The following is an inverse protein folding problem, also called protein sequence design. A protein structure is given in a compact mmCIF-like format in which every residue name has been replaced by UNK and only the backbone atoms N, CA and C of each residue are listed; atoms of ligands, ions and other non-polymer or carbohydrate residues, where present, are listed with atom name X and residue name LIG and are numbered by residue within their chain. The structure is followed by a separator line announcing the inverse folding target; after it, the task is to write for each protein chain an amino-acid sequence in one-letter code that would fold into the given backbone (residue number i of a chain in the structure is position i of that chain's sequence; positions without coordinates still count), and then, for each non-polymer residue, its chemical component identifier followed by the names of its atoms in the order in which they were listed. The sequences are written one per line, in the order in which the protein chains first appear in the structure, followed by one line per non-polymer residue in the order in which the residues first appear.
data_IF_362629872220
#
_entry.id   IF_362629872220
#
_cell.length_a   1.000
_cell.length_b   1.000
_cell.length_c   1.000
_cell.angle_alpha   90.00
_cell.angle_beta   90.00
_cell.angle_gamma   90.00
#
_symmetry.space_group_name_H-M   'P 1'
#
loop_
_entity.id
_entity.type
_entity.pdbx_description
1 polymer ?
#
# COMPACT_ATOMS: atom_id res chain seq x y z
N UNK A 1 -6.03 0.72 -17.88
CA UNK A 1 -6.47 1.23 -16.95
C UNK A 1 -6.55 2.48 -16.83
N UNK A 2 -5.41 3.29 -17.04
CA UNK A 2 -5.10 4.80 -16.59
C UNK A 2 -5.75 5.98 -17.33
N UNK A 3 -6.56 5.38 -18.76
CA UNK A 3 -7.54 6.68 -19.39
C UNK A 3 -8.59 6.33 -19.29
N UNK A 4 -9.06 4.84 -19.10
CA UNK A 4 -10.99 4.70 -19.18
C UNK A 4 -11.53 4.79 -17.94
N UNK A 5 -10.04 4.45 -16.62
CA UNK A 5 -11.06 4.56 -15.23
C UNK A 5 -10.97 5.95 -14.97
N UNK A 6 -10.37 7.29 -15.23
CA UNK A 6 -10.84 8.85 -15.01
C UNK A 6 -11.53 9.04 -16.48
N UNK A 7 -12.01 8.13 -16.61
CA UNK A 7 -13.07 8.16 -17.95
C UNK A 7 -14.81 8.23 -17.10
N UNK A 8 -14.80 7.05 -16.57
CA UNK A 8 -15.83 6.22 -16.11
C UNK A 8 -16.12 7.57 -14.63
N UNK A 9 -14.94 7.95 -13.65
CA UNK A 9 -15.08 7.99 -12.83
C UNK A 9 -15.43 9.76 -12.41
N UNK A 10 -14.91 10.01 -13.96
CA UNK A 10 -15.00 12.11 -13.97
C UNK A 10 -15.85 12.36 -13.67
N UNK A 11 -17.57 11.67 -14.16
CA UNK A 11 -18.70 12.14 -13.71
C UNK A 11 -18.67 12.18 -12.16
N UNK A 12 -18.54 11.14 -11.20
CA UNK A 12 -18.18 11.59 -9.49
C UNK A 12 -17.23 11.93 -9.22
N UNK A 13 -16.32 12.58 -9.49
CA UNK A 13 -14.89 13.22 -9.33
C UNK A 13 -14.58 14.75 -9.56
N UNK A 14 -15.82 15.09 -10.99
CA UNK A 14 -16.36 16.61 -11.08
C UNK A 14 -17.17 17.18 -10.28
N UNK A 15 -17.70 16.11 -9.45
CA UNK A 15 -19.54 16.83 -8.30
C UNK A 15 -18.23 17.26 -7.31
N UNK A 16 -19.47 18.15 -6.52
CA UNK A 16 -18.82 18.95 -5.57
C UNK A 16 -18.15 18.39 -4.42
N UNK A 17 -18.55 17.29 -4.60
CA UNK A 17 -17.35 16.49 -3.07
C UNK A 17 -16.83 15.71 -3.82
N UNK A 18 -15.42 15.72 -4.18
CA UNK A 18 -14.08 15.10 -5.08
C UNK A 18 -13.60 14.08 -4.04
N UNK A 19 -13.28 14.19 -3.19
CA UNK A 19 -12.68 13.19 -1.98
C UNK A 19 -14.08 12.44 -1.17
N UNK A 20 -15.00 12.33 -1.28
CA UNK A 20 -15.68 10.99 -1.01
C UNK A 20 -15.67 9.93 -1.64
N UNK A 21 -15.47 10.28 -2.84
CA UNK A 21 -14.69 8.78 -4.18
C UNK A 21 -13.41 8.18 -3.02
N UNK A 22 -12.24 8.98 -2.50
CA UNK A 22 -10.90 8.87 -1.89
C UNK A 22 -11.53 8.00 -0.47
N UNK A 23 -12.98 8.38 0.20
CA UNK A 23 -12.97 8.21 1.40
C UNK A 23 -13.49 6.49 1.43
N UNK A 24 -14.39 6.19 0.48
CA UNK A 24 -14.97 5.13 -0.07
C UNK A 24 -14.06 3.94 -0.29
N UNK A 25 -13.09 4.56 -1.46
CA UNK A 25 -12.06 3.67 -2.10
C UNK A 25 -10.89 3.35 -1.14
N UNK A 26 -10.47 4.28 -0.23
CA UNK A 26 -9.39 4.25 1.01
C UNK A 26 -9.86 2.61 1.96
N UNK A 27 -11.19 2.29 2.28
CA UNK A 27 -11.13 0.93 3.41
C UNK A 27 -11.06 -0.21 2.01
N UNK A 28 -11.50 0.20 1.21
CA UNK A 28 -11.35 -0.65 -0.13
C UNK A 28 -10.26 -0.91 -0.44
N UNK A 29 -9.52 -0.51 -0.09
CA UNK A 29 -8.19 -0.21 -0.81
C UNK A 29 -7.54 -0.94 0.14
N UNK A 30 -7.48 -1.04 2.23
CA UNK A 30 -6.56 -1.69 2.49
C UNK A 30 -7.30 -2.93 2.45
N UNK A 31 -8.43 -3.10 2.45
CA UNK A 31 -9.22 -4.52 2.17
C UNK A 31 -8.44 -5.66 1.35
N UNK A 32 -8.53 -5.36 -0.05
CA UNK A 32 -7.48 -5.66 -1.39
C UNK A 32 -6.52 -6.13 -0.83
N UNK A 33 -5.85 -4.89 -0.42
CA UNK A 33 -4.47 -5.50 0.10
C UNK A 33 -4.09 -6.42 0.97
N UNK A 34 -4.99 -6.37 2.17
CA UNK A 34 -4.89 -7.77 3.02
C UNK A 34 -5.44 -9.05 2.21
N UNK A 35 -6.32 -8.84 0.87
CA UNK A 35 -6.36 -10.02 0.39
C UNK A 35 -5.45 -10.46 -0.28
N UNK A 36 -4.49 -9.51 -1.05
CA UNK A 36 -3.47 -9.96 -1.90
C UNK A 36 -1.96 -10.54 -0.98
N UNK A 37 -2.16 -9.70 0.16
CA UNK A 37 -0.91 -10.55 1.02
C UNK A 37 -1.36 -11.60 1.35
N UNK A 38 -2.39 -12.18 1.90
CA UNK A 38 -2.77 -13.75 2.09
C UNK A 38 -2.72 -14.46 0.45
N UNK A 39 -2.74 -14.28 -0.86
CA UNK A 39 -2.79 -14.49 -1.66
C UNK A 39 -1.48 -14.89 -1.79
N UNK A 40 -0.37 -14.12 -1.40
CA UNK A 40 1.21 -14.29 -1.54
C UNK A 40 1.33 -15.14 -1.01
N UNK A 41 0.70 -15.31 0.45
CA UNK A 41 1.04 -16.23 1.91
C UNK A 41 0.47 -18.02 1.11
N UNK A 42 -0.06 -17.62 0.38
CA UNK A 42 -0.89 -19.59 0.31
C UNK A 42 -0.30 -19.95 -1.19
N UNK A 43 0.65 -18.67 -1.98
CA UNK A 43 1.38 -18.78 -3.47
C UNK A 43 2.20 -20.41 -3.28
N UNK A 44 3.42 -20.32 -2.29
CA UNK A 44 3.85 -21.54 -1.76
C UNK A 44 3.42 -23.17 -2.33
N UNK A 45 1.93 -22.66 -1.84
CA UNK A 45 1.72 -24.15 -1.86
C UNK A 45 0.67 -24.80 -3.06
N UNK A 46 0.79 -24.08 -3.97
CA UNK A 46 0.19 -24.01 -5.14
C UNK A 46 1.44 -24.70 -6.30
N UNK A 47 2.74 -24.63 -5.57
CA UNK A 47 3.90 -24.96 -6.52
C UNK A 47 3.42 -26.63 -6.82
N UNK A 48 3.66 -27.00 -8.37
CA UNK A 48 3.10 -27.99 -9.06
C UNK A 48 5.33 -29.14 -8.89
N UNK A 49 4.94 -30.30 -8.64
CA UNK A 49 6.09 -31.15 -8.32
C UNK A 49 7.08 -30.82 -10.03
N UNK A 50 6.67 -30.46 -10.82
CA UNK A 50 8.01 -30.26 -11.61
C UNK A 50 8.55 -28.37 -11.46
N UNK A 51 8.03 -27.61 -10.09
CA UNK A 51 8.55 -26.20 -9.75
C UNK A 51 7.94 -24.99 -10.59
N UNK A 52 6.84 -25.57 -11.40
CA UNK A 52 6.08 -24.47 -12.06
C UNK A 52 4.88 -24.13 -11.27
N UNK A 53 4.17 -22.73 -11.60
CA UNK A 53 3.09 -22.70 -11.24
C UNK A 53 1.75 -22.64 -12.36
N UNK A 54 0.43 -23.09 -11.80
CA UNK A 54 -0.45 -23.41 -12.79
C UNK A 54 -0.98 -22.00 -13.17
N UNK A 55 -0.97 -21.83 -14.74
CA UNK A 55 -1.22 -20.31 -15.24
C UNK A 55 -2.97 -19.96 -14.67
N UNK A 56 -3.36 -20.47 -13.61
CA UNK A 56 -4.92 -19.97 -12.88
C UNK A 56 -4.36 -19.22 -11.91
N UNK A 57 -3.24 -19.22 -11.09
CA UNK A 57 -2.88 -18.73 -10.33
C UNK A 57 -2.42 -17.35 -10.39
N UNK A 58 -1.56 -17.32 -12.04
CA UNK A 58 -1.09 -16.32 -12.96
C UNK A 58 -2.24 -14.97 -12.86
N UNK A 59 -3.09 -15.80 -13.91
CA UNK A 59 -4.73 -15.10 -13.90
C UNK A 59 -5.40 -14.59 -12.79
N UNK A 60 -5.17 -15.26 -11.75
CA UNK A 60 -6.01 -14.74 -10.15
C UNK A 60 -5.28 -13.04 -9.81
N UNK A 61 -3.67 -13.64 -9.74
CA UNK A 61 -2.71 -12.69 -9.64
C UNK A 61 -2.76 -11.37 -10.05
N UNK A 62 -3.17 -11.18 -11.53
CA UNK A 62 -3.36 -10.04 -12.57
C UNK A 62 -5.01 -9.64 -12.12
N UNK A 63 -5.68 -10.44 -12.06
CA UNK A 63 -7.35 -10.08 -11.11
C UNK A 63 -6.81 -9.73 -10.30
N UNK A 64 -6.65 -9.63 -9.48
CA UNK A 64 -6.01 -8.99 -7.78
C UNK A 64 -5.34 -7.88 -8.04
N UNK A 65 -4.74 -7.85 -8.77
CA UNK A 65 -3.62 -6.95 -8.81
C UNK A 65 -4.35 -5.59 -9.74
N UNK A 66 -5.22 -5.88 -10.74
CA UNK A 66 -5.92 -4.82 -11.22
C UNK A 66 -7.12 -4.36 -10.32
N UNK A 67 -8.05 -5.07 -9.41
CA UNK A 67 -8.45 -4.64 -8.12
C UNK A 67 -7.87 -3.65 -7.31
N UNK A 68 -7.07 -3.97 -6.73
CA UNK A 68 -6.09 -3.01 -6.07
C UNK A 68 -5.93 -1.76 -7.25
N UNK A 69 -5.32 -2.16 -8.30
CA UNK A 69 -4.87 -0.98 -9.11
C UNK A 69 -6.48 0.61 -9.40
N UNK A 70 -7.16 -0.43 -9.26
CA UNK A 70 -8.47 0.64 -9.56
C UNK A 70 -8.76 1.60 -8.48
N UNK A 71 -8.70 0.88 -6.78
CA UNK A 71 -9.03 1.23 -5.65
C UNK A 71 -7.85 2.61 -5.56
N UNK A 72 -6.92 2.45 -5.91
CA UNK A 72 -5.61 3.37 -6.35
C UNK A 72 -5.23 4.58 -7.02
N UNK A 73 -6.34 3.90 -8.10
CA UNK A 73 -6.18 5.28 -9.24
C UNK A 73 -7.74 6.38 -8.41
N UNK A 74 -8.50 5.65 -8.52
CA UNK A 74 -10.00 6.41 -7.50
C UNK A 74 -9.76 7.38 -6.74
N UNK A 75 -8.25 6.96 -5.80
CA UNK A 75 -7.77 7.52 -4.67
C UNK A 75 -7.28 8.70 -5.22
N UNK A 76 -6.06 8.10 -6.43
CA UNK A 76 -5.32 9.46 -7.10
C UNK A 76 -6.45 10.57 -8.15
N UNK A 77 -7.06 9.96 -8.27
CA UNK A 77 -7.88 10.96 -9.65
C UNK A 77 -8.54 11.97 -8.49
N UNK A 78 -9.27 11.53 -7.33
CA UNK A 78 -10.21 12.56 -6.57
C UNK A 78 -9.18 12.93 -6.02
N UNK A 79 -7.88 12.95 -5.53
CA UNK A 79 -7.19 14.26 -5.04
C UNK A 79 -6.63 15.20 -6.43
N UNK A 80 -6.77 14.40 -6.99
CA UNK A 80 -6.10 15.56 -7.93
C UNK A 80 -7.52 16.22 -8.31
N UNK A 81 -8.39 15.96 -8.80
CA UNK A 81 -9.77 16.58 -8.79
C UNK A 81 -9.97 17.82 -7.46
N UNK A 82 -10.01 17.07 -6.42
CA UNK A 82 -9.59 18.25 -5.06
C UNK A 82 -8.65 19.34 -5.34
N UNK A 83 -7.13 19.02 -5.64
CA UNK A 83 -6.17 19.73 -5.87
C UNK A 83 -6.73 21.24 -6.62
N UNK A 84 -7.27 20.43 -8.20
CA UNK A 84 -7.89 20.97 -9.10
C UNK A 84 -8.81 22.37 -8.62
N UNK A 85 -9.60 21.86 -8.09
CA UNK A 85 -10.70 22.97 -7.07
C UNK A 85 -10.18 23.69 -6.63
N UNK A 86 -9.57 23.78 -5.40
CA UNK A 86 -8.84 24.63 -4.86
C UNK A 86 -8.12 25.65 -4.80
N UNK A 87 -7.06 25.23 -6.24
CA UNK A 87 -6.44 26.06 -6.91
C UNK A 87 -6.60 27.26 -7.00
N UNK A 88 -6.69 28.91 -7.17
CA UNK A 88 -6.79 30.49 -7.10
C UNK A 88 -7.23 30.10 -8.34
N UNK A 89 -7.61 30.66 -9.49
CA UNK A 89 -7.44 30.93 -10.50
C UNK A 89 -5.80 31.36 -11.34
N UNK A 90 -5.64 32.59 -10.35
CA UNK A 90 -4.60 33.55 -10.06
C UNK A 90 -3.03 32.85 -10.03
N UNK A 91 -2.76 32.25 -9.49
CA UNK A 91 -1.58 31.55 -9.07
C UNK A 91 -2.15 29.98 -8.92
N UNK A 92 -2.83 28.89 -9.53
CA UNK A 92 -3.24 27.80 -9.81
C UNK A 92 -2.10 27.18 -9.93
N UNK A 93 -1.29 27.20 -10.82
CA UNK A 93 -0.18 26.57 -11.77
C UNK A 93 1.02 26.13 -10.25
N UNK A 94 1.07 27.54 -9.19
CA UNK A 94 2.56 27.39 -8.56
C UNK A 94 1.51 26.48 -7.78
N UNK A 95 0.07 26.78 -6.87
CA UNK A 95 -0.91 25.87 -6.05
C UNK A 95 -0.61 24.09 -6.31
N UNK A 96 -1.43 24.11 -7.64
CA UNK A 96 -1.07 22.67 -8.34
C UNK A 96 -0.02 21.86 -8.51
N UNK A 97 1.22 22.65 -8.35
CA UNK A 97 2.77 21.97 -8.50
C UNK A 97 3.06 21.59 -6.86
N UNK A 98 3.01 22.94 -6.40
CA UNK A 98 2.98 22.27 -4.76
C UNK A 98 2.30 21.47 -4.06
N UNK A 99 1.09 21.16 -4.23
CA UNK A 99 0.47 20.14 -3.86
C UNK A 99 0.55 18.64 -4.09
N UNK A 100 0.75 18.87 -5.50
CA UNK A 100 1.21 17.61 -6.38
C UNK A 100 2.90 17.28 -5.59
N UNK A 101 3.87 18.16 -5.80
CA UNK A 101 5.20 18.03 -5.04
C UNK A 101 5.01 17.25 -3.12
N UNK A 102 4.06 17.67 -2.85
CA UNK A 102 3.68 17.33 -1.05
C UNK A 102 2.81 15.75 -1.48
N UNK A 103 2.36 15.73 -2.24
CA UNK A 103 1.63 14.23 -2.69
C UNK A 103 2.91 13.03 -2.99
N UNK A 104 3.86 13.38 -3.77
CA UNK A 104 4.74 12.52 -4.51
C UNK A 104 5.48 12.34 -3.20
N UNK A 105 5.75 13.48 -2.57
CA UNK A 105 6.61 13.51 -1.25
C UNK A 105 6.12 12.42 -0.48
N UNK A 106 4.62 12.89 -0.15
CA UNK A 106 3.96 11.48 1.07
C UNK A 106 3.40 10.50 0.10
N UNK A 107 3.88 9.87 -0.58
CA UNK A 107 3.45 8.66 -1.36
C UNK A 107 5.00 7.73 -1.09
N UNK A 108 6.10 8.53 -1.22
CA UNK A 108 6.94 7.81 -1.49
C UNK A 108 8.19 7.23 -0.53
N UNK A 109 8.19 8.08 0.47
CA UNK A 109 8.91 8.08 1.96
C UNK A 109 7.94 7.17 2.32
N UNK A 110 7.18 6.82 2.66
CA UNK A 110 6.62 5.16 3.48
C UNK A 110 7.13 3.83 3.19
N UNK A 111 7.67 3.21 1.66
CA UNK A 111 7.91 2.50 0.68
C UNK A 111 9.05 2.06 1.41
N UNK A 112 10.54 3.40 1.45
CA UNK A 112 11.55 3.37 1.94
C UNK A 112 11.47 2.47 2.91
N UNK A 113 10.88 3.61 3.88
CA UNK A 113 10.34 3.14 5.72
C UNK A 113 10.65 2.21 6.23
N UNK A 114 9.39 1.21 5.09
CA UNK A 114 8.65 0.41 5.25
C UNK A 114 10.17 -0.94 5.21
N UNK A 115 10.69 -0.60 3.66
CA UNK A 115 11.86 -1.62 3.45
C UNK A 115 12.89 -1.95 4.16
N UNK A 116 13.53 -0.93 4.26
CA UNK A 116 14.27 -0.42 5.61
C UNK A 116 14.03 -1.10 6.91
N UNK A 117 12.73 -1.37 7.21
CA UNK A 117 12.17 -1.92 8.92
C UNK A 117 12.12 -3.77 8.20
N UNK A 118 11.25 -3.83 7.17
CA UNK A 118 11.18 -5.30 7.04
C UNK A 118 12.29 -6.20 7.21
N UNK A 119 13.56 -5.91 6.74
CA UNK A 119 15.10 -6.58 7.23
C UNK A 119 15.15 -6.80 8.73
N UNK A 120 14.67 -6.04 9.25
CA UNK A 120 14.65 -5.92 11.12
C UNK A 120 14.05 -7.06 11.73
N UNK A 121 12.58 -7.08 10.95
CA UNK A 121 11.24 -7.22 11.51
C UNK A 121 10.97 -9.17 10.85
N UNK A 122 12.17 -9.12 10.43
CA UNK A 122 12.47 -10.52 10.04
C UNK A 122 13.82 -11.52 10.98
N UNK A 123 12.34 -12.67 11.32
CA UNK A 123 12.96 -13.50 12.01
C UNK A 123 12.89 -14.73 11.59
N UNK A 124 15.01 -15.39 11.64
CA UNK A 124 15.08 -16.76 10.68
C UNK A 124 15.50 -17.81 12.38
N UNK A 125 15.54 -19.10 12.13
CA UNK A 125 15.44 -19.64 12.95
C UNK A 125 16.62 -20.90 11.86
N UNK A 126 17.67 -21.13 13.16
CA UNK A 126 18.42 -22.40 12.76
C UNK A 126 17.88 -24.01 12.81
N UNK A 127 17.62 -24.50 11.73
CA UNK A 127 16.69 -25.74 12.24
C UNK A 127 17.64 -26.91 11.64
N UNK A 128 17.96 -28.14 12.81
CA UNK A 128 18.78 -29.29 12.87
C UNK A 128 18.21 -30.08 11.48
N UNK A 129 19.12 -30.30 10.81
CA UNK A 129 18.74 -31.22 9.03
C UNK A 129 18.67 -32.84 10.07
N UNK A 130 17.00 -33.32 10.06
CA UNK A 130 16.79 -34.04 10.32
C UNK A 130 15.60 -34.26 11.53
N UNK A 131 16.21 -33.68 12.39
CA UNK A 131 14.90 -33.43 13.82
C UNK A 131 14.02 -32.55 13.49
N UNK A 132 14.08 -31.24 12.97
CA UNK A 132 13.37 -29.74 13.13
C UNK A 132 13.34 -29.29 14.36
N UNK A 133 14.57 -29.58 14.44
CA UNK A 133 14.94 -29.08 16.13
C UNK A 133 15.26 -27.58 16.47
N UNK A 134 14.78 -26.70 17.01
CA UNK A 134 15.32 -25.63 16.51
C UNK A 134 17.00 -25.20 17.64
N UNK A 135 17.78 -24.88 16.93
CA UNK A 135 18.72 -24.80 17.64
C UNK A 135 19.39 -23.57 18.05
N UNK A 136 18.56 -22.62 17.20
CA UNK A 136 19.26 -21.35 18.04
C UNK A 136 18.32 -20.25 16.77
N UNK A 137 19.02 -18.85 16.67
CA UNK A 137 18.34 -18.09 15.69
C UNK A 137 19.44 -17.78 14.56
N UNK A 138 19.26 -17.29 13.57
CA UNK A 138 20.14 -16.89 11.88
C UNK A 138 19.44 -15.48 12.00
N UNK A 139 19.63 -14.21 12.93
CA UNK A 139 19.55 -13.37 12.72
C UNK A 139 20.39 -12.12 11.98
N UNK A 140 21.94 -12.76 12.29
CA UNK A 140 23.07 -12.26 12.12
C UNK A 140 24.00 -12.88 10.92
N UNK A 141 25.10 -12.53 10.51
CA UNK A 141 25.22 -12.66 9.19
C UNK A 141 26.52 -14.41 10.56
N UNK A 142 27.46 -13.76 11.46
CA UNK A 142 27.60 -14.90 12.25
C UNK A 142 27.16 -15.98 12.77
N UNK A 143 26.11 -15.70 13.09
CA UNK A 143 24.76 -16.90 13.28
C UNK A 143 24.49 -17.91 12.27
N UNK A 144 24.69 -17.03 11.15
CA UNK A 144 24.08 -17.75 9.96
C UNK A 144 25.26 -18.86 9.27
N UNK A 145 26.40 -18.06 9.22
CA UNK A 145 27.48 -19.30 9.04
C UNK A 145 28.18 -19.84 9.85
N UNK A 146 27.48 -19.69 11.51
CA UNK A 146 27.90 -21.01 12.23
C UNK A 146 26.85 -21.97 12.14
N UNK A 147 25.38 -21.61 11.73
CA UNK A 147 24.34 -22.81 11.45
C UNK A 147 24.56 -23.50 10.03
N UNK A 148 25.04 -22.53 9.05
CA UNK A 148 25.56 -23.80 7.91
C UNK A 148 26.84 -24.93 8.29
N UNK A 149 28.09 -24.10 8.86
CA UNK A 149 29.19 -24.60 9.49
C UNK A 149 28.49 -26.14 9.99
N UNK A 150 27.42 -26.24 10.51
CA UNK A 150 27.23 -27.47 11.72
C UNK A 150 26.26 -28.27 10.68
N UNK A 151 25.84 -27.77 9.53
CA UNK A 151 25.50 -28.54 8.61
C UNK A 151 23.74 -28.43 8.64
N UNK A 152 23.29 -27.01 9.41
CA UNK A 152 22.05 -27.09 9.46
C UNK A 152 21.42 -26.11 8.66
N UNK A 153 20.10 -25.44 8.35
CA UNK A 153 19.41 -24.92 7.60
C UNK A 153 19.00 -23.56 8.38
N UNK A 154 19.16 -22.57 7.86
CA UNK A 154 18.00 -21.07 8.47
C UNK A 154 17.17 -20.93 7.70
N UNK A 155 15.93 -20.97 7.63
CA UNK A 155 14.33 -21.38 7.84
C UNK A 155 13.88 -20.09 8.39
N UNK A 156 13.24 -19.23 7.26
CA UNK A 156 12.41 -17.88 7.73
C UNK A 156 11.05 -18.58 8.86
N UNK A 157 11.18 -18.16 9.90
CA UNK A 157 9.85 -18.47 10.68
C UNK A 157 8.85 -17.33 10.70
N UNK A 158 8.69 -16.05 10.70
CA UNK A 158 8.29 -14.79 10.51
C UNK A 158 8.86 -14.23 9.33
N UNK A 159 7.97 -14.08 8.56
CA UNK A 159 8.62 -12.75 7.45
C UNK A 159 8.06 -11.74 8.19
N UNK A 160 8.95 -10.20 7.98
CA UNK A 160 9.04 -9.21 8.63
C UNK A 160 7.81 -8.68 7.01
N UNK A 161 7.57 -8.81 6.32
CA UNK A 161 6.38 -8.38 5.02
C UNK A 161 4.84 -8.68 6.03
N UNK A 162 4.26 -10.07 6.03
CA UNK A 162 3.29 -10.03 6.34
C UNK A 162 3.09 -8.66 7.56
N UNK A 163 4.20 -9.20 8.79
CA UNK A 163 3.94 -8.17 9.61
C UNK A 163 3.93 -6.60 9.49
N UNK A 164 4.46 -6.27 8.99
CA UNK A 164 4.67 -5.04 8.53
C UNK A 164 3.32 -4.40 7.72
N UNK A 165 2.71 -5.17 6.80
CA UNK A 165 1.42 -5.45 6.23
C UNK A 165 0.47 -4.89 7.16
N UNK A 166 0.33 -5.88 7.85
CA UNK A 166 -0.96 -6.11 9.60
C UNK A 166 -0.28 -4.56 10.11
N UNK A 167 0.59 -4.24 10.57
CA UNK A 167 1.27 -2.96 11.07
C UNK A 167 0.64 -1.61 10.11
N UNK A 168 0.91 -1.97 8.95
CA UNK A 168 0.52 -0.96 8.11
C UNK A 168 -1.02 -0.71 7.61
N UNK A 169 -2.00 -1.65 7.58
CA UNK A 169 -3.22 -1.86 7.53
C UNK A 169 -3.61 -1.34 9.26
N UNK A 170 -3.28 -1.93 10.11
CA UNK A 170 -3.43 -0.93 11.49
C UNK A 170 -3.69 0.37 11.69
N UNK A 171 -2.39 0.70 11.21
CA UNK A 171 -1.99 2.39 11.25
C UNK A 171 -2.90 3.31 9.85
N UNK A 172 -3.02 2.44 8.85
CA UNK A 172 -4.34 2.79 7.91
C UNK A 172 -5.50 2.92 8.49
N UNK A 173 -5.93 2.33 9.22
CA UNK A 173 -7.52 1.98 9.94
C UNK A 173 -7.46 3.42 10.96
N UNK A 174 -6.71 3.65 11.61
CA UNK A 174 -6.67 4.48 12.84
C UNK A 174 -6.48 6.28 12.01
N UNK A 175 -5.59 6.36 11.09
CA UNK A 175 -5.50 7.36 10.16
C UNK A 175 -6.45 7.85 9.77
N UNK A 176 -7.75 6.69 8.90
CA UNK A 176 -8.84 6.73 8.76
C UNK A 176 -9.69 7.61 9.02
N UNK A 177 -9.99 6.70 10.89
CA UNK A 177 -11.11 7.28 11.54
C UNK A 177 -10.49 8.39 11.98
N UNK A 178 -9.73 8.64 12.11
CA UNK A 178 -9.15 10.42 12.94
C UNK A 178 -8.85 11.81 11.67
N UNK A 179 -8.83 10.84 10.39
CA UNK A 179 -8.91 12.26 9.82
C UNK A 179 -10.37 12.36 8.57
N UNK A 180 -11.17 10.89 8.85
CA UNK A 180 -12.45 11.53 8.44
C UNK A 180 -13.41 12.34 8.57
N UNK A 181 -13.15 13.05 9.47
CA UNK A 181 -14.11 14.45 9.93
C UNK A 181 -13.54 15.09 9.28
N UNK A 182 -12.16 15.10 9.35
CA UNK A 182 -11.23 16.26 8.78
C UNK A 182 -11.30 16.59 7.06
N UNK A 183 -11.37 15.31 6.79
CA UNK A 183 -11.63 15.24 5.00
C UNK A 183 -12.87 15.40 4.68
N UNK A 184 -13.91 15.46 5.49
CA UNK A 184 -15.42 15.82 5.44
C UNK A 184 -15.26 17.30 5.73
N UNK A 185 -14.61 17.86 6.29
CA UNK A 185 -14.46 18.95 6.87
C UNK A 185 -13.96 20.20 5.67
N UNK A 186 -12.57 19.86 5.29
CA UNK A 186 -12.30 20.10 3.96
C UNK A 186 -12.91 20.67 2.72
N UNK A 187 -13.55 19.62 2.43
CA UNK A 187 -14.67 19.45 1.22
C UNK A 187 -15.78 20.59 1.73
N UNK A 188 -16.46 20.86 2.95
CA UNK A 188 -17.81 21.75 3.06
C UNK A 188 -16.93 23.02 2.68
N UNK A 189 -15.42 23.82 3.24
CA UNK A 189 -15.25 24.98 2.45
C UNK A 189 -15.09 25.27 1.71
N UNK A 190 -16.26 26.42 1.20
CA UNK A 190 -16.54 27.01 0.02
C UNK A 190 -14.84 27.82 -0.44
N UNK A 191 -15.13 27.81 -1.71
CA UNK A 191 -13.81 27.65 -2.60
C UNK A 191 -12.85 29.15 -2.67
N UNK A 192 -14.25 30.08 -2.63
CA UNK A 192 -13.41 31.48 -2.35
C UNK A 192 -12.96 31.28 -0.59
N UNK A 193 -12.87 30.46 0.12
CA UNK A 193 -12.01 30.39 1.35
C UNK A 193 -11.00 29.93 1.17
N UNK A 194 -10.52 28.81 0.15
CA UNK A 194 -9.54 28.43 -0.37
C UNK A 194 -8.61 29.76 -1.34
N UNK A 195 -9.17 30.84 -1.81
CA UNK A 195 -8.67 31.29 -2.70
C UNK A 195 -7.69 32.77 -1.37
N UNK A 196 -6.37 33.30 -2.35
CA UNK A 196 -5.61 34.24 -1.50
C UNK A 196 -6.62 35.52 -2.28
N UNK A 197 -7.05 35.34 -3.24
CA UNK A 197 -7.31 37.15 -3.58
C UNK A 197 -9.10 36.46 -2.98
N UNK A 198 -9.45 37.59 -2.56
CA UNK A 198 -11.09 36.52 -2.65
C UNK A 198 -11.72 37.42 -3.77
N UNK A 199 -12.75 37.03 -4.26
CA UNK A 199 -13.61 37.63 -5.18
C UNK A 199 -14.55 38.60 -5.02
#
# INVERSE_FOLDING_TARGET
MQILLPWCIGKYTSGPRPLNVFLWAYPYRIFVTGVFAGLLYYTPSFRLVNGEYPITLYALWVAAFCLYQIASYCMFVSMMAFNAQISDPKIGGTYMTLLNTLNNLGGNWPVTLMLSITDKLTWKNCVAKGTSSILGTCDTKTETDTCVANGDVCEMYVDGYYLGVALCAAAGFVWYKLLFSKIKHFQKIARKDWSVFRK
#
